data_IF_517521283391
#
_entry.id   IF_517521283391
#
_cell.length_a   1.000
_cell.length_b   1.000
_cell.length_c   1.000
_cell.angle_alpha   90.00
_cell.angle_beta   90.00
_cell.angle_gamma   90.00
#
_symmetry.space_group_name_H-M   'P 1'
#
loop_
_entity.id
_entity.type
_entity.pdbx_description
1 polymer ?
#
# COMPACT_ATOMS: atom_id res chain seq x y z
N UNK A 1 -17.95 0.36 -11.29
CA UNK A 1 -16.59 0.51 -10.53
C UNK A 1 -15.95 0.36 -11.20
N UNK A 2 -15.15 1.55 -11.59
CA UNK A 2 -13.87 1.94 -12.25
C UNK A 2 -12.42 0.96 -11.38
N UNK A 3 -11.74 0.91 -12.56
CA UNK A 3 -9.92 -0.07 -12.00
C UNK A 3 -9.10 0.65 -12.66
N UNK A 4 -8.22 1.68 -11.50
CA UNK A 4 -6.74 2.08 -11.91
C UNK A 4 -5.90 1.26 -11.89
N UNK A 5 -5.32 1.38 -12.93
CA UNK A 5 -3.81 0.45 -13.41
C UNK A 5 -4.32 -1.00 -13.20
N UNK A 6 -5.67 -1.68 -13.14
CA UNK A 6 -6.00 -2.84 -13.00
C UNK A 6 -5.81 -3.15 -11.35
N UNK A 7 -5.97 -2.37 -10.76
CA UNK A 7 -5.28 -2.40 -9.33
C UNK A 7 -5.94 -1.64 -8.20
N UNK A 8 -6.58 -0.17 -8.29
CA UNK A 8 -6.82 0.14 -7.34
C UNK A 8 -7.98 0.48 -7.82
N UNK A 9 -8.87 -0.18 -6.91
CA UNK A 9 -10.64 -0.16 -7.09
C UNK A 9 -11.37 1.37 -6.52
N UNK A 10 -11.78 2.33 -7.82
CA UNK A 10 -12.44 3.38 -7.73
C UNK A 10 -13.65 2.99 -6.82
N UNK A 11 -14.17 2.73 -5.82
CA UNK A 11 -15.87 2.36 -5.26
C UNK A 11 -16.52 3.42 -5.80
N UNK A 12 -18.34 3.18 -6.25
CA UNK A 12 -18.92 4.32 -6.52
C UNK A 12 -18.49 5.09 -8.05
N UNK A 13 -17.38 4.63 -8.66
CA UNK A 13 -17.15 5.21 -9.76
C UNK A 13 -17.25 4.30 -10.92
N UNK A 14 -18.28 4.85 -12.04
CA UNK A 14 -18.63 4.23 -13.38
C UNK A 14 -17.37 4.12 -14.49
N UNK A 15 -16.50 5.33 -14.64
CA UNK A 15 -15.50 5.88 -15.48
C UNK A 15 -14.55 6.68 -14.72
N UNK A 16 -13.38 5.96 -15.00
CA UNK A 16 -12.19 7.42 -14.80
C UNK A 16 -12.55 8.31 -15.96
N UNK A 17 -12.62 9.13 -15.64
CA UNK A 17 -12.40 10.56 -16.83
C UNK A 17 -10.81 11.31 -17.48
N UNK A 18 -10.66 11.03 -18.72
CA UNK A 18 -9.23 12.07 -18.87
C UNK A 18 -8.61 12.66 -18.00
N UNK A 19 -8.89 13.74 -17.44
CA UNK A 19 -8.60 14.13 -16.57
C UNK A 19 -8.42 13.83 -15.31
N UNK A 20 -9.22 12.78 -14.08
CA UNK A 20 -8.95 11.84 -12.94
C UNK A 20 -7.97 11.23 -14.05
N UNK A 21 -8.02 10.67 -14.54
CA UNK A 21 -6.44 9.64 -15.19
C UNK A 21 -5.72 10.16 -15.24
N UNK A 22 -5.30 11.66 -15.52
CA UNK A 22 -4.00 12.44 -15.38
C UNK A 22 -4.00 13.12 -13.92
N UNK A 23 -4.65 13.16 -13.24
CA UNK A 23 -4.37 13.49 -11.55
C UNK A 23 -4.23 12.24 -10.91
N UNK A 24 -4.61 10.73 -11.10
CA UNK A 24 -4.22 9.79 -10.82
C UNK A 24 -2.42 8.92 -11.08
N UNK A 25 -2.91 9.57 -12.62
CA UNK A 25 -0.99 9.41 -12.82
C UNK A 25 0.17 10.26 -11.82
N UNK A 26 -0.41 11.38 -11.67
CA UNK A 26 0.52 12.20 -10.75
C UNK A 26 0.79 11.60 -9.62
N UNK A 27 -0.63 11.50 -8.72
CA UNK A 27 -0.43 10.96 -7.55
C UNK A 27 0.28 9.50 -6.94
N UNK A 28 0.13 8.75 -8.43
CA UNK A 28 1.01 7.22 -8.64
C UNK A 28 2.44 7.40 -9.02
N UNK A 29 2.84 8.56 -9.81
CA UNK A 29 4.21 8.83 -9.97
C UNK A 29 4.89 9.11 -8.99
N UNK A 30 4.53 10.16 -7.58
CA UNK A 30 4.82 10.71 -6.56
C UNK A 30 4.79 9.01 -5.53
N UNK A 31 3.84 8.36 -5.30
CA UNK A 31 3.54 7.25 -4.50
C UNK A 31 4.87 6.43 -4.71
N UNK A 32 5.33 6.37 -6.42
CA UNK A 32 5.86 5.05 -6.77
C UNK A 32 7.52 5.39 -6.74
N UNK A 33 7.88 6.71 -6.87
CA UNK A 33 9.05 8.07 -6.88
C UNK A 33 9.68 7.43 -5.41
N UNK A 34 8.63 7.10 -4.58
CA UNK A 34 9.22 7.20 -2.92
C UNK A 34 9.79 5.51 -2.90
N UNK A 35 9.20 4.58 -3.43
CA UNK A 35 10.15 3.44 -3.27
C UNK A 35 11.23 2.90 -3.82
N UNK A 36 11.64 3.74 -5.46
CA UNK A 36 12.65 3.90 -5.74
C UNK A 36 13.69 4.75 -5.03
N UNK A 37 13.45 6.05 -4.42
CA UNK A 37 14.04 6.37 -3.53
C UNK A 37 14.55 6.28 -2.41
N UNK A 38 13.79 5.96 -1.83
CA UNK A 38 13.85 5.38 -0.45
C UNK A 38 13.55 3.62 -0.23
N UNK A 39 14.32 2.73 -0.86
CA UNK A 39 14.58 0.83 -0.39
C UNK A 39 14.22 1.03 0.73
N UNK A 40 13.12 -0.35 0.79
CA UNK A 40 13.40 -1.13 2.21
C UNK A 40 13.96 -1.53 3.23
N UNK A 41 14.70 -1.08 4.08
CA UNK A 41 15.48 -1.41 4.97
C UNK A 41 15.59 -3.01 5.35
N UNK A 42 14.58 -3.67 5.28
CA UNK A 42 14.47 -4.67 5.91
C UNK A 42 13.99 -4.83 7.58
N UNK A 43 13.47 -3.91 8.28
CA UNK A 43 13.41 -3.57 9.49
C UNK A 43 12.42 -3.92 10.29
N UNK A 44 11.39 -4.65 9.61
CA UNK A 44 10.57 -5.93 10.08
C UNK A 44 8.99 -5.01 11.06
N UNK A 45 9.00 -3.59 11.01
CA UNK A 45 8.05 -2.75 11.59
C UNK A 45 6.79 -2.92 10.71
N UNK A 46 6.90 -3.06 9.25
CA UNK A 46 6.04 -3.29 8.13
C UNK A 46 4.74 -4.56 9.06
N UNK A 47 5.15 -5.65 9.53
CA UNK A 47 5.02 -7.00 10.03
C UNK A 47 3.92 -6.98 11.50
N UNK A 48 3.89 -5.64 11.64
CA UNK A 48 3.05 -5.48 12.78
C UNK A 48 1.48 -4.64 12.23
N UNK A 49 1.40 -4.38 11.03
CA UNK A 49 0.32 -3.99 10.21
C UNK A 49 -1.03 -4.86 10.09
N UNK A 50 -2.18 -4.45 10.69
CA UNK A 50 -3.55 -5.37 10.48
C UNK A 50 -3.88 -5.33 8.82
N UNK A 51 -4.82 -6.19 8.58
CA UNK A 51 -5.76 -5.99 7.40
C UNK A 51 -5.01 -6.66 6.13
N UNK A 52 -4.13 -7.21 5.76
CA UNK A 52 -3.25 -8.02 4.93
C UNK A 52 -3.89 -8.80 3.63
N UNK A 53 -4.30 -7.99 2.88
CA UNK A 53 -5.36 -8.98 2.05
C UNK A 53 -4.48 -10.10 0.84
N UNK A 54 -4.88 -11.08 0.79
CA UNK A 54 -3.79 -11.82 0.13
C UNK A 54 -5.07 -12.08 -0.96
N UNK A 55 -4.80 -12.16 -2.48
CA UNK A 55 -5.07 -12.19 -3.75
C UNK A 55 -5.15 -13.78 -3.86
N UNK A 56 -6.20 -14.62 -4.79
CA UNK A 56 -6.38 -15.91 -4.83
C UNK A 56 -5.17 -16.49 -5.78
N UNK A 57 -4.71 -15.45 -6.86
CA UNK A 57 -2.98 -15.81 -7.30
C UNK A 57 -2.04 -15.69 -6.49
N UNK A 58 -2.06 -15.20 -5.39
CA UNK A 58 -0.76 -15.65 -4.82
C UNK A 58 -1.01 -16.17 -3.35
N UNK A 59 -1.77 -16.88 -3.39
CA UNK A 59 -2.20 -18.00 -1.96
C UNK A 59 -0.90 -19.13 -2.45
N UNK A 60 -0.90 -19.78 -3.50
CA UNK A 60 0.43 -21.41 -3.84
C UNK A 60 1.33 -20.30 -3.54
N UNK A 61 1.72 -19.55 -3.92
CA UNK A 61 3.21 -18.88 -4.33
C UNK A 61 3.60 -18.78 -2.62
N UNK A 62 2.70 -17.76 -1.59
CA UNK A 62 3.24 -17.61 0.03
C UNK A 62 2.92 -19.06 0.05
N UNK A 63 2.30 -20.05 0.24
CA UNK A 63 2.20 -21.53 0.72
C UNK A 63 3.31 -21.48 0.69
N UNK A 64 4.13 -22.16 -1.02
CA UNK A 64 5.38 -22.41 -1.19
C UNK A 64 6.32 -21.54 0.00
N UNK A 65 6.83 -20.57 -0.57
CA UNK A 65 7.25 -19.71 0.22
C UNK A 65 7.39 -20.24 1.67
N UNK A 66 6.23 -19.55 1.66
CA UNK A 66 6.38 -20.25 3.73
C UNK A 66 6.70 -22.12 4.10
N UNK A 67 6.74 -22.38 3.19
CA UNK A 67 6.82 -24.30 3.62
C UNK A 67 6.11 -24.62 4.20
N UNK A 68 4.54 -24.21 3.68
CA UNK A 68 2.92 -24.63 4.20
C UNK A 68 2.20 -25.49 3.19
N UNK A 69 2.13 -27.03 3.77
CA UNK A 69 1.36 -27.46 2.80
C UNK A 69 -0.39 -26.65 2.48
N UNK A 70 -0.50 -26.11 0.95
CA UNK A 70 -2.00 -25.02 0.70
C UNK A 70 -3.12 -25.16 1.55
N UNK A 71 -3.70 -26.43 2.11
CA UNK A 71 -4.42 -26.97 3.09
C UNK A 71 -4.19 -26.63 4.43
N UNK A 72 -3.16 -26.57 4.70
CA UNK A 72 -2.99 -25.90 5.77
C UNK A 72 -2.96 -24.15 6.55
N UNK A 73 -1.78 -24.32 4.74
CA UNK A 73 -2.29 -22.44 4.60
C UNK A 73 -3.47 -21.83 4.98
N UNK A 74 -4.25 -22.49 3.72
CA UNK A 74 -5.86 -21.86 4.02
C UNK A 74 -6.81 -21.99 5.12
N UNK A 75 -6.55 -22.73 5.63
CA UNK A 75 -7.16 -23.25 7.36
C UNK A 75 -6.80 -22.53 8.20
N UNK A 76 -5.39 -22.55 8.46
CA UNK A 76 -4.63 -21.85 9.54
C UNK A 76 -4.01 -20.47 9.27
N UNK A 77 -3.81 -19.66 8.14
CA UNK A 77 -3.20 -18.83 7.86
C UNK A 77 -3.97 -17.56 7.11
N UNK A 78 -5.25 -18.19 6.58
CA UNK A 78 -5.87 -17.21 5.62
C UNK A 78 -7.32 -17.23 6.81
N UNK A 79 -7.75 -16.36 6.54
CA UNK A 79 -9.32 -15.44 7.33
C UNK A 79 -9.92 -14.98 5.69
N UNK A 80 -11.93 -15.56 6.09
CA UNK A 80 -12.38 -14.92 5.13
C UNK A 80 -13.21 -13.46 5.47
N UNK A 81 -13.32 -12.27 4.54
CA UNK A 81 -14.28 -11.56 5.40
C UNK A 81 -16.10 -11.73 4.27
N UNK A 82 -16.63 -11.21 4.84
CA UNK A 82 -18.08 -10.74 4.95
C UNK A 82 -18.17 -10.58 3.53
N UNK A 83 -17.17 -9.87 2.93
CA UNK A 83 -17.39 -9.82 1.68
C UNK A 83 -16.36 -10.43 0.82
N UNK A 84 -16.04 -11.60 1.38
CA UNK A 84 -15.53 -12.75 0.49
C UNK A 84 -13.99 -12.09 0.01
N UNK A 85 -13.33 -11.33 0.90
CA UNK A 85 -12.05 -11.22 0.00
C UNK A 85 -11.17 -12.46 1.72
N UNK A 86 -9.97 -12.61 1.30
CA UNK A 86 -8.78 -13.15 1.67
C UNK A 86 -8.24 -12.71 2.63
N UNK A 87 -7.84 -12.57 4.06
CA UNK A 87 -6.71 -11.55 4.62
C UNK A 87 -5.64 -12.59 5.15
N UNK A 88 -4.80 -12.14 5.54
CA UNK A 88 -4.20 -13.11 6.36
C UNK A 88 -4.43 -12.67 7.99
N UNK A 89 -4.24 -13.99 8.45
CA UNK A 89 -4.90 -14.09 9.34
C UNK A 89 -4.11 -13.55 10.81
N UNK A 90 -4.81 -12.05 11.40
CA UNK A 90 -4.10 -11.24 12.23
C UNK A 90 -3.40 -12.32 13.52
N UNK A 91 -2.08 -11.86 13.25
CA UNK A 91 -1.06 -12.45 14.56
C UNK A 91 -0.23 -10.91 14.55
N UNK A 92 0.72 -10.79 15.68
CA UNK A 92 1.33 -9.66 16.15
C UNK A 92 2.50 -10.05 17.09
N UNK A 93 3.42 -9.79 16.50
CA UNK A 93 4.02 -10.26 14.90
C UNK A 93 3.60 -10.63 13.73
N UNK A 94 3.04 -10.50 12.86
CA UNK A 94 3.14 -11.22 11.82
C UNK A 94 3.72 -13.04 11.83
N UNK A 95 2.90 -13.64 11.86
CA UNK A 95 3.60 -15.07 11.62
C UNK A 95 5.10 -15.43 10.89
N UNK A 96 5.02 -14.38 9.69
CA UNK A 96 5.94 -15.07 8.68
C UNK A 96 7.68 -14.20 9.24
N UNK A 97 7.33 -13.64 10.57
CA UNK A 97 8.41 -12.28 10.86
C UNK A 97 9.55 -13.39 11.85
N UNK A 98 10.73 -13.21 11.70
CA UNK A 98 11.55 -14.28 12.05
C UNK A 98 12.19 -13.40 13.21
N UNK A 99 12.98 -13.81 14.19
CA UNK A 99 13.37 -13.66 15.47
C UNK A 99 14.46 -12.72 14.99
N UNK A 100 15.29 -12.60 13.76
CA UNK A 100 15.98 -11.60 13.06
C UNK A 100 15.73 -10.29 12.61
N UNK A 101 14.05 -10.20 12.43
CA UNK A 101 13.16 -8.75 12.35
C UNK A 101 13.36 -8.80 10.81
N UNK A 102 13.35 -10.62 10.29
CA UNK A 102 13.32 -9.87 8.42
C UNK A 102 12.04 -11.21 8.31
N UNK A 103 11.14 -10.70 7.26
CA UNK A 103 10.47 -11.37 6.58
C UNK A 103 10.71 -13.08 6.32
N UNK A 104 10.33 -14.07 6.77
CA UNK A 104 10.84 -15.16 6.11
C UNK A 104 10.19 -15.51 4.00
N UNK A 105 9.23 -14.63 4.27
CA UNK A 105 8.62 -15.01 3.04
C UNK A 105 8.83 -13.78 1.97
N UNK A 106 10.11 -12.99 2.58
CA UNK A 106 10.02 -11.60 1.54
C UNK A 106 9.90 -11.41 -0.12
N UNK A 107 10.76 -12.60 -0.57
CA UNK A 107 10.83 -12.09 -1.71
C UNK A 107 9.40 -12.89 -2.23
N UNK A 108 8.31 -13.33 -2.05
CA UNK A 108 6.92 -14.09 -2.45
C UNK A 108 5.77 -13.37 -1.67
N UNK A 109 6.09 -12.25 -0.66
CA UNK A 109 5.42 -11.49 0.35
C UNK A 109 4.29 -10.81 -0.44
N UNK A 110 2.91 -11.37 -0.33
CA UNK A 110 1.36 -10.58 -1.02
C UNK A 110 1.93 -9.15 -1.35
N UNK A 111 1.01 -9.15 -2.42
CA UNK A 111 1.16 -7.11 -3.06
C UNK A 111 1.03 -6.57 -2.20
N UNK A 112 0.31 -6.43 -1.32
CA UNK A 112 -0.29 -5.14 -0.38
C UNK A 112 1.35 -5.26 0.70
N UNK A 113 1.61 -6.38 0.96
CA UNK A 113 3.06 -6.28 1.84
C UNK A 113 4.60 -5.58 0.93
N UNK A 114 4.42 -6.01 -0.34
CA UNK A 114 5.53 -5.47 -1.16
C UNK A 114 5.42 -3.91 -1.79
N UNK A 115 3.91 -3.33 -1.47
CA UNK A 115 3.59 -2.12 -1.60
C UNK A 115 3.53 -1.47 -0.57
N UNK A 116 3.68 -1.61 0.32
CA UNK A 116 3.61 -0.73 1.53
C UNK A 116 5.16 -0.15 2.18
N UNK A 117 4.62 1.46 2.64
CA UNK A 117 3.93 2.11 2.67
C UNK A 117 3.39 2.99 1.04
N UNK A 118 4.27 2.77 0.70
CA UNK A 118 4.54 3.65 -0.69
C UNK A 118 3.43 3.84 -1.67
N UNK A 119 2.75 2.15 -2.23
CA UNK A 119 2.05 2.25 -3.18
C UNK A 119 0.79 1.29 -2.74
N UNK A 120 0.25 1.36 -1.55
CA UNK A 120 -0.85 0.80 -1.34
C UNK A 120 -1.94 2.39 -1.24
N UNK A 121 -2.98 1.30 -1.28
CA UNK A 121 -4.63 2.18 -1.91
C UNK A 121 -5.00 3.56 -0.73
N UNK A 122 -4.67 3.31 0.54
CA UNK A 122 -4.95 4.48 0.78
C UNK A 122 -3.68 5.69 1.13
N UNK A 123 -2.53 5.36 0.73
CA UNK A 123 -1.52 6.75 0.71
C UNK A 123 -2.07 7.07 -0.63
N UNK A 124 -2.19 6.34 -1.48
CA UNK A 124 -2.42 6.90 -2.82
C UNK A 124 -3.56 7.51 -2.80
N UNK A 125 -4.66 7.59 -2.57
CA UNK A 125 -5.84 8.09 -2.07
C UNK A 125 -6.04 9.62 -1.43
N UNK A 126 -4.53 9.31 -0.68
CA UNK A 126 -4.68 10.68 0.22
C UNK A 126 -3.55 11.78 -0.38
N UNK A 127 -2.83 11.44 -1.37
CA UNK A 127 -1.87 11.94 -2.50
C UNK A 127 -2.91 12.48 -3.31
N UNK A 128 -3.59 11.58 -4.35
CA UNK A 128 -4.74 12.18 -4.93
C UNK A 128 -5.34 13.09 -4.74
N UNK A 129 -6.21 12.95 -3.19
CA UNK A 129 -6.81 14.10 -2.65
C UNK A 129 -6.50 15.34 -2.61
N UNK A 130 -5.37 15.20 -1.68
CA UNK A 130 -4.26 16.87 -1.75
C UNK A 130 -3.87 17.18 -2.95
N UNK A 131 -3.94 16.39 -3.92
CA UNK A 131 -3.40 17.21 -5.08
C UNK A 131 -4.64 18.29 -5.92
N UNK A 132 -5.98 17.17 -5.42
CA UNK A 132 -7.09 17.71 -6.08
C UNK A 132 -7.94 18.41 -5.73
N UNK A 133 -7.62 18.70 -3.86
CA UNK A 133 -8.25 19.37 -3.04
C UNK A 133 -7.48 20.55 -2.67
N UNK A 134 -7.50 21.78 -3.05
CA UNK A 134 -6.57 22.85 -2.17
C UNK A 134 -6.99 23.09 -0.65
N UNK A 135 -7.68 22.99 -0.33
CA UNK A 135 -7.91 23.00 1.24
C UNK A 135 -7.56 21.65 1.47
N UNK A 136 -7.10 20.24 1.40
CA UNK A 136 -6.73 19.10 2.10
C UNK A 136 -5.33 19.77 2.46
N UNK A 137 -4.96 19.63 3.85
CA UNK A 137 -3.77 18.89 4.23
C UNK A 137 -3.33 18.20 4.02
N UNK A 138 -2.23 17.73 3.14
CA UNK A 138 -1.55 16.14 3.05
C UNK A 138 -1.05 16.03 4.27
N UNK A 139 -0.23 16.50 5.09
CA UNK A 139 -0.06 15.99 6.72
C UNK A 139 -1.14 15.11 7.29
N UNK A 140 -1.84 15.80 7.50
CA UNK A 140 -3.45 15.59 7.99
C UNK A 140 -3.71 14.71 7.68
N UNK A 141 -4.24 14.49 6.41
CA UNK A 141 -4.45 13.12 5.91
C UNK A 141 -3.12 12.11 5.73
N UNK A 142 -2.47 11.73 6.32
CA UNK A 142 -0.82 11.03 6.74
C UNK A 142 -0.92 10.69 8.42
N UNK A 143 -1.48 11.75 8.90
CA UNK A 143 -1.26 11.30 10.26
C UNK A 143 -1.15 10.10 11.16
N UNK A 144 -2.05 9.48 10.41
CA UNK A 144 -2.26 7.67 11.00
C UNK A 144 -0.69 7.36 10.73
N UNK A 145 0.19 7.47 9.70
CA UNK A 145 1.44 6.84 9.56
C UNK A 145 2.09 7.63 10.71
N UNK A 146 3.24 5.99 11.38
CA UNK A 146 3.95 6.35 12.21
C UNK A 146 5.31 7.48 11.88
N UNK A 147 5.91 8.10 12.07
CA UNK A 147 6.85 8.73 12.30
C UNK A 147 8.16 8.66 12.70
N UNK A 148 8.19 7.47 13.56
CA UNK A 148 9.57 7.03 13.86
C UNK A 148 10.13 5.29 12.72
N UNK A 149 9.23 5.03 11.89
CA UNK A 149 10.00 4.43 10.69
C UNK A 149 10.20 4.87 9.60
N UNK A 150 11.62 4.63 8.88
CA UNK A 150 12.58 4.73 7.88
C UNK A 150 12.03 5.37 7.19
N UNK A 151 10.90 4.74 6.25
CA UNK A 151 9.85 4.46 5.10
C UNK A 151 8.50 5.38 5.30
N UNK A 152 8.02 5.65 6.91
CA UNK A 152 7.10 6.76 6.59
C UNK A 152 7.69 8.20 6.83
N UNK A 153 9.06 7.86 7.70
CA UNK A 153 9.60 9.21 8.46
C UNK A 153 9.58 10.05 6.40
N UNK A 154 10.88 9.44 5.50
CA UNK A 154 10.84 10.22 4.72
C UNK A 154 9.58 10.37 3.94
N UNK A 155 8.65 10.31 4.33
CA UNK A 155 7.38 10.84 3.40
C UNK A 155 6.98 12.00 3.69
N UNK A 156 6.77 11.91 5.52
CA UNK A 156 6.19 12.87 6.68
C UNK A 156 7.19 14.15 6.29
N UNK A 157 8.39 13.99 5.38
CA UNK A 157 9.00 14.82 5.76
C UNK A 157 9.75 15.66 4.21
N UNK A 158 8.75 14.82 3.12
CA UNK A 158 9.04 15.50 2.01
C UNK A 158 7.60 15.76 0.86
N UNK A 159 6.63 14.71 1.57
CA UNK A 159 5.40 14.86 0.63
C UNK A 159 5.01 16.14 0.33
N UNK A 160 4.89 16.90 1.37
CA UNK A 160 3.93 18.30 1.08
C UNK A 160 5.00 19.37 0.12
N UNK A 161 6.19 19.18 -0.36
CA UNK A 161 7.01 19.54 -1.23
C UNK A 161 6.13 19.24 -2.72
N UNK A 162 6.08 17.54 -2.52
CA UNK A 162 5.64 16.87 -3.90
C UNK A 162 4.55 17.56 -4.44
N UNK A 163 3.41 17.53 -3.33
CA UNK A 163 2.05 17.76 -3.39
C UNK A 163 1.66 18.85 -4.04
N UNK A 164 2.66 19.99 -3.14
CA UNK A 164 2.55 21.69 -4.07
C UNK A 164 2.97 21.63 -5.39
N UNK A 165 4.02 20.73 -5.60
CA UNK A 165 4.82 21.13 -6.95
C UNK A 165 3.88 20.46 -8.23
N UNK A 166 3.10 19.46 -7.64
CA UNK A 166 2.13 18.81 -8.18
C UNK A 166 0.57 19.64 -8.58
N UNK A 167 0.41 20.57 -7.49
CA UNK A 167 -0.56 21.59 -7.47
C UNK A 167 -0.72 22.78 -8.57
N UNK A 168 0.81 22.73 -8.28
CA UNK A 168 1.32 24.32 -9.53
C UNK A 168 1.36 23.70 -10.70
N UNK A 169 1.65 22.60 -10.95
CA UNK A 169 1.68 21.45 -12.60
C UNK A 169 0.52 21.67 -13.07
N UNK A 170 -0.37 20.98 -12.10
CA UNK A 170 -1.84 21.64 -12.20
C UNK A 170 -2.52 22.43 -12.82
N UNK A 171 -2.44 23.33 -12.19
CA UNK A 171 -3.04 24.66 -12.41
C UNK A 171 -2.74 24.75 -13.78
N UNK A 172 -1.47 24.68 -14.17
CA UNK A 172 -1.10 24.81 -15.72
C UNK A 172 -1.06 24.46 -16.87
N UNK A 173 -1.74 23.34 -16.69
CA UNK A 173 -2.14 22.47 -17.53
C UNK A 173 -3.72 22.20 -18.15
#
# INVERSE_FOLDING_TARGET
MAKYRGKYILEGLDKITPEMERDLDVAYGICAGYKSEFPCEMCGRCCHQPHIIVRPEEVDNISTAAGIPLYDFMTQYIVRTRDGRMLLRKTDPCAFLGPDNKCRIWKNRPSICDDFPYEVSMFMSRVYLAITNPEADILELIDYMDDTWPCTTCIKTTISDKVEEARIRRAQA
#
